data_IF_354373152807
#
_entry.id   IF_354373152807
#
_cell.length_a   1.000
_cell.length_b   1.000
_cell.length_c   1.000
_cell.angle_alpha   90.00
_cell.angle_beta   90.00
_cell.angle_gamma   90.00
#
_symmetry.space_group_name_H-M   'P 1'
#
loop_
_entity.id
_entity.type
_entity.pdbx_description
1 polymer ?
#
# COMPACT_ATOMS: atom_id res chain seq x y z
N UNK A 1 49.98 -36.86 -20.78
CA UNK A 1 48.94 -35.47 -21.80
C UNK A 1 49.25 -34.45 -21.33
N UNK A 2 49.37 -33.50 -22.20
CA UNK A 2 49.69 -32.29 -21.17
C UNK A 2 49.13 -31.02 -22.29
N UNK A 3 47.72 -30.86 -21.78
CA UNK A 3 47.04 -29.68 -22.31
C UNK A 3 47.96 -28.13 -22.81
N UNK A 4 47.29 -28.23 -24.23
CA UNK A 4 48.70 -26.95 -24.70
C UNK A 4 48.25 -25.79 -24.07
N UNK A 5 49.30 -24.93 -24.25
CA UNK A 5 48.97 -23.47 -23.15
C UNK A 5 48.25 -22.71 -23.52
N UNK A 6 47.36 -22.34 -24.97
CA UNK A 6 46.42 -22.11 -25.15
C UNK A 6 44.81 -22.42 -24.43
N UNK A 7 44.63 -23.59 -24.46
CA UNK A 7 43.62 -24.41 -23.50
C UNK A 7 43.63 -23.75 -22.40
N UNK A 8 45.01 -24.18 -21.35
CA UNK A 8 44.52 -23.40 -19.94
C UNK A 8 44.38 -21.83 -19.94
N UNK A 9 44.97 -20.79 -20.80
CA UNK A 9 43.97 -19.63 -20.88
C UNK A 9 42.51 -19.34 -21.41
N UNK A 10 41.92 -20.27 -22.38
CA UNK A 10 40.82 -20.72 -22.37
C UNK A 10 39.95 -20.89 -21.14
N UNK A 11 40.36 -21.81 -20.67
CA UNK A 11 39.85 -22.53 -19.52
C UNK A 11 39.85 -21.16 -18.47
N UNK A 12 40.75 -20.89 -17.75
CA UNK A 12 40.90 -19.57 -16.94
C UNK A 12 39.77 -18.16 -17.24
N UNK A 13 39.71 -18.02 -18.67
CA UNK A 13 39.32 -16.77 -18.93
C UNK A 13 37.14 -17.46 -18.82
N UNK A 14 36.86 -18.54 -19.12
CA UNK A 14 35.24 -18.90 -18.47
C UNK A 14 35.45 -19.32 -17.36
N UNK A 15 36.71 -19.40 -16.48
CA UNK A 15 36.31 -19.66 -15.05
C UNK A 15 36.04 -18.19 -14.80
N UNK A 16 36.90 -17.45 -14.80
CA UNK A 16 37.09 -15.47 -14.36
C UNK A 16 35.38 -15.16 -14.89
N UNK A 17 35.07 -15.39 -16.19
CA UNK A 17 33.56 -15.53 -16.59
C UNK A 17 32.64 -15.65 -15.50
N UNK A 18 32.43 -16.81 -15.25
CA UNK A 18 31.72 -18.10 -14.61
C UNK A 18 31.99 -17.03 -13.00
N UNK A 19 32.64 -16.83 -12.45
CA UNK A 19 33.01 -15.75 -11.37
C UNK A 19 32.87 -14.44 -11.53
N UNK A 20 32.64 -13.68 -12.32
CA UNK A 20 32.01 -12.34 -12.59
C UNK A 20 30.82 -12.52 -12.66
N UNK A 21 30.38 -13.51 -13.68
CA UNK A 21 28.64 -13.70 -13.14
C UNK A 21 27.80 -13.86 -11.86
N UNK A 22 28.80 -14.70 -10.97
CA UNK A 22 28.33 -14.84 -10.11
C UNK A 22 28.49 -13.90 -8.96
N UNK A 23 29.37 -12.68 -9.27
CA UNK A 23 29.56 -11.67 -8.06
C UNK A 23 28.35 -10.45 -8.95
N UNK A 24 28.13 -10.92 -9.95
CA UNK A 24 26.54 -9.52 -10.15
C UNK A 24 25.49 -10.72 -9.15
N UNK A 25 25.58 -11.91 -9.31
CA UNK A 25 24.63 -12.50 -8.27
C UNK A 25 24.54 -12.04 -7.02
N UNK A 26 25.38 -11.88 -6.17
CA UNK A 26 25.81 -10.99 -4.93
C UNK A 26 24.09 -9.82 -5.09
N UNK A 27 23.38 -10.34 -4.83
CA UNK A 27 22.16 -9.91 -4.45
C UNK A 27 22.32 -8.95 -3.02
N UNK A 28 22.38 -7.59 -3.07
CA UNK A 28 22.16 -6.85 -2.12
C UNK A 28 21.27 -7.32 -0.97
N UNK A 29 21.32 -8.30 -0.32
CA UNK A 29 20.89 -8.61 0.74
C UNK A 29 20.04 -7.78 2.02
N UNK A 30 18.56 -7.38 1.91
CA UNK A 30 18.50 -6.39 2.35
C UNK A 30 18.47 -6.70 4.08
N UNK A 31 19.20 -5.41 4.31
CA UNK A 31 19.48 -5.62 5.79
C UNK A 31 18.24 -5.69 6.89
N UNK A 32 18.26 -6.33 7.76
CA UNK A 32 17.24 -6.67 8.81
C UNK A 32 17.53 -5.45 9.72
N UNK A 33 16.36 -4.36 9.82
CA UNK A 33 17.02 -3.66 11.37
C UNK A 33 16.57 -4.77 12.81
N UNK A 34 17.39 -5.45 13.33
CA UNK A 34 17.50 -6.59 14.13
C UNK A 34 16.44 -6.20 15.60
N UNK A 35 16.89 -4.79 15.87
CA UNK A 35 16.13 -4.79 17.22
C UNK A 35 14.86 -3.74 17.07
N UNK A 36 14.38 -3.68 15.50
CA UNK A 36 12.99 -2.91 15.55
C UNK A 36 12.50 -4.53 15.22
N UNK A 37 12.73 -5.26 14.22
CA UNK A 37 12.55 -6.95 14.51
C UNK A 37 11.75 -7.26 15.42
N UNK A 38 12.64 -7.64 16.59
CA UNK A 38 12.57 -8.07 17.94
C UNK A 38 11.32 -7.34 18.63
N UNK A 39 11.08 -5.93 18.02
CA UNK A 39 10.34 -5.18 19.36
C UNK A 39 8.56 -5.57 18.14
N UNK A 40 8.56 -5.62 17.17
CA UNK A 40 7.20 -5.90 16.60
C UNK A 40 7.17 -7.42 16.62
N UNK A 41 7.93 -8.57 16.63
CA UNK A 41 7.74 -9.40 17.01
C UNK A 41 7.29 -9.83 18.14
N UNK A 42 7.32 -9.39 19.19
CA UNK A 42 7.33 -9.06 20.35
C UNK A 42 5.70 -8.47 20.59
N UNK A 43 5.29 -7.47 19.96
CA UNK A 43 4.32 -6.45 19.88
C UNK A 43 2.92 -7.06 19.03
N UNK A 44 3.24 -8.17 18.40
CA UNK A 44 2.17 -9.22 17.40
C UNK A 44 1.73 -10.70 18.54
N UNK A 45 2.68 -11.26 19.43
CA UNK A 45 2.52 -11.80 20.00
C UNK A 45 1.09 -12.12 20.77
N UNK A 46 0.44 -13.16 20.43
CA UNK A 46 -0.82 -13.16 21.36
C UNK A 46 -2.09 -12.77 20.28
N UNK A 47 -1.83 -11.75 19.48
CA UNK A 47 -3.17 -11.29 18.30
C UNK A 47 -3.99 -12.60 17.94
N UNK A 48 -5.09 -12.26 17.85
CA UNK A 48 -6.30 -12.99 17.39
C UNK A 48 -6.74 -12.87 15.95
N UNK A 49 -5.66 -13.45 15.02
CA UNK A 49 -5.47 -13.26 13.55
C UNK A 49 -4.49 -13.44 13.11
N UNK A 50 -4.33 -13.30 11.53
CA UNK A 50 -2.91 -13.23 10.89
C UNK A 50 -2.81 -11.63 10.73
N UNK A 51 -1.14 -11.62 10.79
CA UNK A 51 -1.03 -10.27 10.73
C UNK A 51 0.17 -10.52 9.54
N UNK A 52 0.62 -8.96 9.05
CA UNK A 52 1.72 -9.21 7.75
C UNK A 52 2.28 -7.92 7.56
N UNK A 53 3.58 -7.67 8.23
CA UNK A 53 4.32 -6.20 8.37
C UNK A 53 5.46 -6.50 7.42
N UNK A 54 5.42 -4.81 6.54
CA UNK A 54 6.84 -4.74 6.14
C UNK A 54 6.97 -3.39 6.43
N UNK A 55 8.03 -3.11 6.83
CA UNK A 55 8.88 -1.42 7.09
C UNK A 55 10.23 -1.62 6.50
N UNK A 56 10.53 -0.14 5.67
CA UNK A 56 11.51 0.08 4.91
C UNK A 56 11.95 1.48 5.36
N UNK A 57 13.10 1.43 6.10
CA UNK A 57 13.96 3.01 6.18
C UNK A 57 14.12 3.59 5.01
N UNK A 58 13.96 4.13 4.29
CA UNK A 58 14.05 4.50 2.70
C UNK A 58 15.76 5.32 3.01
N UNK A 59 15.97 5.70 3.89
CA UNK A 59 17.72 6.12 3.78
C UNK A 59 18.84 5.26 3.97
N UNK A 60 18.57 3.77 5.05
CA UNK A 60 19.25 3.14 5.17
C UNK A 60 19.01 2.10 4.27
N UNK A 61 17.81 1.93 3.82
CA UNK A 61 17.56 0.76 3.02
C UNK A 61 17.43 -0.69 4.00
N UNK A 62 17.21 -0.56 5.45
CA UNK A 62 17.11 -1.87 6.63
C UNK A 62 15.38 -1.52 6.74
N UNK A 63 15.41 -3.00 6.33
CA UNK A 63 14.11 -3.45 6.65
C UNK A 63 13.53 -4.49 7.65
N UNK A 64 12.21 -4.26 8.14
CA UNK A 64 11.83 -5.27 9.06
C UNK A 64 9.85 -6.00 8.35
N UNK A 65 10.35 -7.45 8.49
CA UNK A 65 9.20 -7.94 8.02
C UNK A 65 8.56 -9.60 8.84
N UNK A 66 7.30 -9.50 9.11
CA UNK A 66 6.58 -10.25 9.38
C UNK A 66 5.79 -10.59 8.62
N UNK A 67 5.46 -12.13 7.73
CA UNK A 67 4.97 -12.64 6.88
C UNK A 67 4.63 -11.82 5.93
N UNK A 68 5.76 -10.99 5.52
CA UNK A 68 5.68 -9.90 4.18
C UNK A 68 5.58 -10.76 3.04
N UNK A 69 5.26 -12.00 2.40
CA UNK A 69 4.93 -12.52 1.29
C UNK A 69 3.75 -13.30 1.41
N UNK A 70 3.03 -13.30 2.41
CA UNK A 70 1.87 -14.07 2.50
C UNK A 70 0.96 -12.66 2.03
N UNK A 71 -0.05 -13.76 1.42
CA UNK A 71 -1.43 -13.09 0.68
C UNK A 71 -2.27 -12.58 1.85
N UNK A 72 -2.74 -10.74 1.83
CA UNK A 72 -3.73 -10.19 2.51
C UNK A 72 -4.82 -9.77 1.90
N UNK A 73 -6.20 -9.68 2.23
CA UNK A 73 -7.10 -9.09 1.89
C UNK A 73 -6.37 -7.51 1.89
N UNK A 74 -7.05 -6.52 0.74
CA UNK A 74 -6.50 -4.87 0.78
C UNK A 74 -7.68 -4.36 0.84
N UNK A 75 -8.97 -5.02 1.25
CA UNK A 75 -10.43 -3.78 1.41
C UNK A 75 -9.97 -2.69 0.80
N UNK A 76 -10.39 -1.27 1.44
CA UNK A 76 -9.91 0.20 0.34
C UNK A 76 -8.51 0.20 -0.13
N UNK A 77 -7.27 -0.55 0.51
CA UNK A 77 -6.25 -0.24 -0.05
C UNK A 77 -5.76 -0.67 -1.68
N UNK A 78 -7.29 -1.25 -2.06
CA UNK A 78 -7.30 -1.61 -4.17
C UNK A 78 -6.84 -0.34 -4.45
N UNK A 79 -7.95 0.48 -3.72
CA UNK A 79 -7.90 1.96 -4.59
C UNK A 79 -6.53 2.73 -4.61
N UNK A 80 -5.24 2.37 -4.39
CA UNK A 80 -4.03 2.52 -4.53
C UNK A 80 -3.69 1.77 -6.39
N UNK A 81 -3.84 0.61 -6.35
CA UNK A 81 -3.33 0.17 -7.94
C UNK A 81 -4.85 0.30 -8.93
N UNK A 82 -5.98 1.45 -8.52
CA UNK A 82 -6.62 1.69 -9.39
C UNK A 82 -6.20 3.25 -9.70
N UNK A 83 -5.67 3.93 -8.42
CA UNK A 83 -5.49 4.99 -8.73
C UNK A 83 -3.99 4.79 -9.87
N UNK A 84 -3.33 4.27 -9.99
CA UNK A 84 -2.29 3.73 -10.76
C UNK A 84 -2.89 3.61 -12.08
N UNK A 85 -3.52 2.54 -12.06
CA UNK A 85 -3.83 2.71 -13.99
C UNK A 85 -5.23 3.86 -14.47
N UNK A 86 -5.30 4.48 -13.64
CA UNK A 86 -5.92 6.06 -13.79
C UNK A 86 -4.93 7.16 -14.39
N UNK A 87 -3.68 7.33 -13.60
CA UNK A 87 -2.13 8.00 -13.70
C UNK A 87 -1.54 7.23 -14.83
N UNK A 88 -1.90 6.22 -15.29
CA UNK A 88 -1.01 5.37 -16.41
C UNK A 88 -2.14 5.95 -17.88
N UNK A 89 -3.59 5.87 -17.65
CA UNK A 89 -3.44 6.79 -19.08
C UNK A 89 -3.57 8.08 -19.01
N UNK A 90 -3.57 8.86 -17.64
CA UNK A 90 -2.96 10.52 -17.98
C UNK A 90 -2.01 10.35 -18.57
N UNK A 91 -0.74 8.95 -18.07
CA UNK A 91 0.54 9.87 -18.70
C UNK A 91 0.74 9.01 -20.12
N UNK A 92 -0.15 8.70 -20.72
CA UNK A 92 -0.06 8.33 -22.39
C UNK A 92 -1.09 9.42 -22.71
N UNK A 93 -1.76 10.75 -22.27
CA UNK A 93 -2.60 11.49 -22.59
C UNK A 93 -4.09 11.11 -23.34
N UNK A 94 -4.19 9.24 -22.82
CA UNK A 94 -5.84 8.53 -23.21
C UNK A 94 -6.71 9.31 -22.09
N UNK A 95 -6.48 10.10 -20.85
CA UNK A 95 -7.62 10.85 -19.90
C UNK A 95 -6.34 12.40 -19.56
N UNK A 96 -7.48 13.53 -19.42
CA UNK A 96 -6.99 14.31 -18.96
C UNK A 96 -7.13 14.14 -17.27
N UNK A 97 -6.24 15.09 -16.45
CA UNK A 97 -6.57 14.86 -14.91
C UNK A 97 -8.11 15.81 -14.70
N UNK A 98 -8.14 16.91 -15.04
CA UNK A 98 -9.08 17.84 -15.04
C UNK A 98 -10.12 17.99 -16.33
N UNK A 99 -10.48 16.85 -16.91
CA UNK A 99 -11.54 16.08 -17.67
C UNK A 99 -12.58 16.43 -16.84
N UNK A 100 -13.58 16.75 -17.58
CA UNK A 100 -15.00 16.74 -16.73
C UNK A 100 -15.88 15.23 -17.08
N UNK A 101 -16.25 14.61 -15.79
CA UNK A 101 -17.11 13.10 -16.11
C UNK A 101 -18.38 13.43 -15.32
N UNK A 102 -19.73 12.80 -16.08
CA UNK A 102 -20.99 12.97 -16.28
C UNK A 102 -21.09 11.82 -14.94
N UNK A 103 -21.71 11.70 -13.88
CA UNK A 103 -21.88 11.12 -12.68
C UNK A 103 -23.72 10.13 -13.01
N UNK A 104 -23.85 9.35 -13.30
CA UNK A 104 -25.41 8.57 -13.18
C UNK A 104 -25.19 7.77 -12.35
N UNK A 105 -26.85 7.43 -11.86
CA UNK A 105 -27.04 6.56 -10.71
C UNK A 105 -27.10 5.67 -11.22
N UNK A 106 -26.21 5.32 -12.09
CA UNK A 106 -26.32 3.65 -12.42
C UNK A 106 -24.77 3.01 -11.61
N UNK A 107 -23.80 3.88 -11.40
CA UNK A 107 -22.32 3.62 -10.72
C UNK A 107 -22.30 4.02 -9.99
N UNK A 108 -23.76 3.92 -9.21
CA UNK A 108 -24.18 4.30 -7.15
C UNK A 108 -23.60 2.49 -6.52
N UNK A 109 -22.68 2.60 -5.79
CA UNK A 109 -22.35 1.46 -4.61
C UNK A 109 -23.28 1.85 -3.01
N UNK A 110 -24.17 0.97 -2.98
CA UNK A 110 -24.91 1.47 -2.11
C UNK A 110 -24.41 1.62 -0.77
N UNK A 111 -24.38 2.78 0.25
CA UNK A 111 -23.50 3.25 1.51
C UNK A 111 -23.17 3.96 1.48
N UNK A 112 -22.77 4.90 2.56
CA UNK A 112 -22.27 6.19 2.79
C UNK A 112 -21.10 6.75 1.88
N UNK A 113 -21.57 6.63 0.84
CA UNK A 113 -20.29 7.51 -0.09
C UNK A 113 -20.74 8.51 -0.31
N UNK A 114 -20.10 9.76 -0.28
CA UNK A 114 -20.34 11.11 -0.90
C UNK A 114 -20.57 11.36 -2.27
N UNK A 115 -20.44 10.47 -2.96
CA UNK A 115 -20.82 10.67 -4.55
C UNK A 115 -22.13 10.19 -4.35
N UNK A 116 -22.10 9.23 -4.02
CA UNK A 116 -23.92 8.69 -4.23
C UNK A 116 -24.70 9.88 -4.02
N UNK A 117 -24.52 10.98 -3.14
CA UNK A 117 -25.41 12.36 -3.15
C UNK A 117 -25.38 12.75 -4.39
N UNK A 118 -24.65 13.21 -5.74
CA UNK A 118 -24.49 13.89 -6.94
C UNK A 118 -26.32 13.21 -7.44
N UNK A 119 -26.54 13.91 -8.33
CA UNK A 119 -27.75 14.02 -9.10
C UNK A 119 -27.13 13.54 -10.32
N UNK A 120 -28.07 12.15 -11.38
CA UNK A 120 -27.75 11.91 -12.53
C UNK A 120 -27.77 12.78 -13.66
N UNK A 121 -26.25 12.94 -14.12
CA UNK A 121 -25.91 13.93 -15.44
C UNK A 121 -25.60 14.80 -14.63
N UNK A 122 -25.07 15.04 -13.70
CA UNK A 122 -24.38 16.33 -12.98
C UNK A 122 -22.71 15.65 -13.00
N UNK A 123 -22.18 16.87 -13.33
CA UNK A 123 -21.00 16.82 -14.45
C UNK A 123 -19.50 17.20 -12.85
N UNK A 124 -18.68 16.38 -13.26
CA UNK A 124 -17.76 16.61 -11.52
C UNK A 124 -16.23 16.12 -12.83
N UNK A 125 -14.72 16.60 -12.31
CA UNK A 125 -13.65 16.83 -12.67
C UNK A 125 -13.31 15.29 -12.21
N UNK A 126 -12.23 14.58 -13.25
CA UNK A 126 -11.63 13.38 -12.90
C UNK A 126 -10.71 13.62 -11.67
N UNK A 127 -10.31 14.54 -11.53
CA UNK A 127 -9.48 15.15 -10.14
C UNK A 127 -10.09 15.08 -8.98
N UNK A 128 -11.17 15.19 -9.12
CA UNK A 128 -12.61 15.54 -7.76
C UNK A 128 -12.73 13.74 -7.58
N UNK A 129 -13.10 13.11 -8.43
CA UNK A 129 -13.24 11.52 -8.22
C UNK A 129 -12.59 10.50 -7.74
N UNK A 130 -10.99 11.00 -8.03
CA UNK A 130 -9.58 10.63 -7.54
C UNK A 130 -9.62 10.83 -5.95
N UNK A 131 -9.93 12.62 -5.41
CA UNK A 131 -9.70 12.87 -4.54
C UNK A 131 -10.55 12.03 -3.73
N UNK A 132 -11.80 11.88 -3.91
CA UNK A 132 -13.58 11.41 -3.77
C UNK A 132 -12.52 9.41 -2.92
N UNK A 133 -12.29 9.08 -4.15
CA UNK A 133 -12.02 8.01 -4.08
C UNK A 133 -10.64 7.28 -2.61
N UNK A 134 -9.52 8.49 -2.97
CA UNK A 134 -7.91 8.16 -2.53
C UNK A 134 -8.49 9.00 -0.67
N UNK A 135 -9.08 10.24 -0.69
CA UNK A 135 -8.99 11.05 0.54
C UNK A 135 -10.05 10.10 1.49
N UNK A 136 -11.53 9.99 0.68
CA UNK A 136 -12.69 9.82 1.56
C UNK A 136 -12.99 8.25 1.31
N UNK A 137 -11.85 7.36 0.88
CA UNK A 137 -12.40 6.03 0.94
C UNK A 137 -13.81 5.92 0.06
N UNK A 138 -14.11 6.82 -0.83
CA UNK A 138 -15.60 6.61 -1.74
C UNK A 138 -15.29 4.85 -2.51
N UNK A 139 -16.52 4.46 -2.38
CA UNK A 139 -16.55 2.94 -2.89
C UNK A 139 -17.60 3.52 -4.25
N UNK A 140 -18.45 4.27 -4.48
CA UNK A 140 -19.01 4.53 -5.81
C UNK A 140 -17.64 5.13 -6.88
N UNK A 141 -16.88 6.15 -6.26
CA UNK A 141 -15.83 6.60 -7.22
C UNK A 141 -14.82 5.13 -7.31
N UNK A 142 -14.60 4.33 -6.79
CA UNK A 142 -13.43 3.48 -6.86
C UNK A 142 -13.65 2.64 -8.01
N UNK A 143 -14.96 1.99 -8.23
CA UNK A 143 -15.76 1.31 -9.21
C UNK A 143 -15.85 1.93 -10.37
N UNK A 144 -16.06 3.05 -10.19
CA UNK A 144 -16.50 4.22 -11.14
C UNK A 144 -14.78 4.09 -12.15
N UNK A 145 -14.12 4.55 -11.06
CA UNK A 145 -12.60 4.67 -11.82
C UNK A 145 -11.80 3.51 -12.05
N UNK A 146 -12.20 2.44 -11.52
CA UNK A 146 -11.51 0.80 -11.96
C UNK A 146 -12.34 1.39 -13.38
N UNK A 147 -14.02 1.01 -13.71
CA UNK A 147 -13.78 0.34 -15.17
C UNK A 147 -13.25 2.09 -15.82
N UNK A 148 -12.95 2.94 -15.49
CA UNK A 148 -12.42 3.89 -16.52
C UNK A 148 -10.97 3.89 -16.53
N UNK A 149 -10.27 3.38 -15.93
CA UNK A 149 -9.23 2.11 -16.24
C UNK A 149 -8.83 1.46 -16.84
N UNK A 150 -9.92 0.86 -17.71
CA UNK A 150 -10.24 -0.45 -18.15
C UNK A 150 -10.58 -1.23 -17.36
N UNK A 151 -10.94 -1.44 -16.36
CA UNK A 151 -11.39 -2.96 -15.29
C UNK A 151 -10.08 -3.39 -14.97
N UNK A 152 -10.71 -4.06 -14.12
CA UNK A 152 -9.13 -4.89 -12.95
C UNK A 152 -8.90 -5.83 -13.86
N UNK A 153 -9.13 -6.00 -15.26
CA UNK A 153 -7.94 -7.11 -16.16
C UNK A 153 -7.12 -5.92 -16.53
N UNK A 154 -7.27 -4.70 -17.42
CA UNK A 154 -6.19 -3.65 -17.30
C UNK A 154 -5.24 -3.75 -16.55
N UNK A 155 -6.17 -3.01 -14.76
CA UNK A 155 -4.66 -2.95 -14.08
C UNK A 155 -3.95 -3.77 -13.31
N UNK A 156 -4.69 -4.86 -13.45
CA UNK A 156 -3.78 -5.98 -13.01
C UNK A 156 -2.66 -6.62 -14.22
N UNK A 157 -2.54 -6.28 -15.76
CA UNK A 157 -1.81 -6.25 -16.59
C UNK A 157 -0.28 -5.40 -16.11
N UNK A 158 -1.32 -3.94 -15.68
CA UNK A 158 0.04 -3.08 -15.46
C UNK A 158 0.52 -3.48 -14.55
N UNK A 159 0.33 -3.75 -12.65
CA UNK A 159 0.84 -4.46 -11.96
C UNK A 159 1.90 -5.49 -12.57
N UNK A 160 1.12 -6.98 -13.48
CA UNK A 160 2.42 -7.83 -13.98
C UNK A 160 3.75 -7.02 -14.86
N UNK A 161 3.44 -6.30 -15.63
CA UNK A 161 4.26 -5.40 -16.10
C UNK A 161 5.13 -4.71 -15.56
N UNK A 162 4.68 -4.32 -13.68
CA UNK A 162 5.48 -3.74 -12.92
C UNK A 162 6.02 -4.54 -11.81
N UNK A 163 6.14 -5.68 -12.37
CA UNK A 163 6.29 -7.27 -11.75
C UNK A 163 5.53 -7.79 -10.29
N UNK A 164 4.69 -7.26 -9.87
CA UNK A 164 3.75 -7.29 -9.60
C UNK A 164 3.26 -8.92 -9.55
N UNK A 165 3.02 -9.73 -8.50
CA UNK A 165 2.29 -10.85 -8.48
C UNK A 165 1.51 -11.29 -7.79
N UNK A 166 1.15 -10.96 -6.90
CA UNK A 166 0.34 -11.11 -5.70
C UNK A 166 -0.71 -10.19 -5.43
N UNK A 167 -0.49 -8.59 -5.90
CA UNK A 167 -0.89 -7.59 -5.50
C UNK A 167 -2.24 -7.52 -6.87
N UNK A 168 -3.24 -7.63 -6.64
CA UNK A 168 -4.46 -7.70 -7.93
C UNK A 168 -5.90 -7.24 -7.60
N UNK A 169 -6.23 -6.41 -8.24
CA UNK A 169 -7.68 -6.09 -8.18
C UNK A 169 -9.22 -7.22 -8.93
N UNK A 170 -9.54 -7.81 -7.41
CA UNK A 170 -10.21 -8.81 -8.01
C UNK A 170 -11.80 -8.19 -8.17
N UNK A 171 -12.13 -7.44 -7.79
CA UNK A 171 -13.58 -6.81 -8.00
C UNK A 171 -13.68 -6.47 -9.09
N UNK A 172 -15.12 -6.94 -9.49
CA UNK A 172 -15.69 -7.28 -11.19
C UNK A 172 -14.93 -7.31 -12.16
N UNK A 173 -13.53 -8.61 -11.86
CA UNK A 173 -12.70 -8.56 -12.92
C UNK A 173 -13.21 -10.32 -13.16
N UNK A 174 -13.01 -10.35 -14.52
CA UNK A 174 -13.55 -11.76 -14.56
C UNK A 174 -12.28 -12.51 -14.61
N UNK A 175 -12.84 -13.78 -14.15
CA UNK A 175 -11.61 -14.81 -14.02
C UNK A 175 -11.31 -14.68 -12.28
N UNK A 176 -11.70 -13.91 -11.19
CA UNK A 176 -10.92 -13.52 -10.27
C UNK A 176 -12.12 -13.83 -9.53
N UNK A 177 -13.11 -14.55 -9.53
CA UNK A 177 -14.12 -14.90 -8.25
C UNK A 177 -13.90 -15.50 -6.75
N UNK A 178 -13.18 -16.64 -7.32
CA UNK A 178 -12.30 -17.01 -6.33
C UNK A 178 -11.73 -16.53 -5.30
N UNK A 179 -10.79 -15.84 -5.71
CA UNK A 179 -9.73 -14.21 -5.32
C UNK A 179 -10.90 -13.20 -4.44
N UNK A 180 -11.83 -13.10 -5.02
CA UNK A 180 -12.71 -12.45 -4.87
C UNK A 180 -13.50 -12.83 -3.31
N UNK A 181 -14.07 -14.53 -3.56
CA UNK A 181 -14.77 -15.13 -1.86
C UNK A 181 -13.32 -14.50 -1.26
N UNK A 182 -12.08 -15.01 -1.32
CA UNK A 182 -11.18 -15.25 -0.22
C UNK A 182 -11.01 -13.93 0.02
N UNK A 183 -10.34 -12.75 -0.66
CA UNK A 183 -10.40 -11.75 -0.39
C UNK A 183 -10.32 -10.16 -0.29
N UNK A 184 -12.12 -10.77 -0.78
CA UNK A 184 -12.77 -9.55 -1.28
C UNK A 184 -12.41 -8.54 -2.33
N UNK A 185 -12.18 -7.15 -2.56
CA UNK A 185 -12.05 -6.31 -3.30
C UNK A 185 -10.68 -6.63 -4.46
N UNK A 186 -9.89 -6.91 -3.40
CA UNK A 186 -8.55 -6.92 -4.23
C UNK A 186 -7.70 -7.75 -2.95
N UNK A 187 -6.47 -8.08 -3.60
CA UNK A 187 -5.14 -8.58 -2.50
C UNK A 187 -4.08 -7.80 -2.73
N UNK A 188 -3.04 -8.24 -1.60
CA UNK A 188 -1.44 -8.51 -2.16
C UNK A 188 -0.67 -8.76 -0.60
N UNK A 189 0.53 -8.52 -1.38
CA UNK A 189 1.28 -8.50 -0.13
C UNK A 189 2.23 -7.49 0.75
N UNK A 190 2.23 -7.43 1.97
CA UNK A 190 2.87 -6.43 2.61
C UNK A 190 4.13 -5.59 1.82
N UNK A 191 4.80 -6.72 1.62
CA UNK A 191 6.72 -6.24 0.90
C UNK A 191 5.62 -5.72 -0.86
N UNK A 192 4.87 -6.20 -1.25
CA UNK A 192 4.67 -5.74 -2.22
C UNK A 192 4.12 -4.62 -2.27
N UNK A 193 2.93 -4.34 -1.89
CA UNK A 193 2.22 -2.84 -1.08
C UNK A 193 3.42 -1.87 -1.00
N UNK A 194 4.25 -2.23 -0.22
CA UNK A 194 5.71 -1.40 0.10
C UNK A 194 6.31 -0.96 -0.89
N UNK A 195 6.71 -1.95 -1.78
CA UNK A 195 7.50 -1.34 -3.04
C UNK A 195 6.56 -0.83 -3.84
N UNK A 196 4.91 -0.86 -4.09
CA UNK A 196 3.96 -0.09 -5.02
C UNK A 196 4.07 1.20 -4.47
N UNK A 197 3.63 1.63 -3.21
CA UNK A 197 4.20 2.83 -2.25
C UNK A 197 5.83 3.46 -2.44
N UNK A 198 6.76 2.59 -2.75
CA UNK A 198 7.92 3.23 -2.30
C UNK A 198 8.44 3.53 -3.87
N UNK A 199 8.36 3.29 -5.00
CA UNK A 199 7.90 3.24 -6.74
C UNK A 199 6.98 4.61 -7.03
N UNK A 200 5.42 4.79 -6.03
CA UNK A 200 5.03 6.14 -5.92
C UNK A 200 5.72 7.43 -5.68
N UNK A 201 6.44 7.35 -4.13
CA UNK A 201 7.20 8.19 -3.75
C UNK A 201 8.19 8.52 -4.44
N UNK A 202 8.92 7.49 -4.75
CA UNK A 202 10.65 8.08 -5.82
C UNK A 202 10.03 8.66 -6.78
N UNK A 203 8.72 8.72 -7.62
CA UNK A 203 8.76 9.05 -9.07
C UNK A 203 8.81 8.31 -10.04
N UNK A 204 9.09 6.87 -9.36
CA UNK A 204 9.94 6.02 -10.46
C UNK A 204 8.26 5.08 -11.67
N UNK A 205 7.38 5.45 -11.07
CA UNK A 205 6.00 5.04 -12.26
C UNK A 205 5.70 5.83 -13.02
N UNK A 206 5.89 7.15 -12.59
CA UNK A 206 5.29 8.59 -13.79
C UNK A 206 6.20 9.90 -13.54
N UNK A 207 5.76 10.66 -14.49
CA UNK A 207 6.52 12.11 -14.34
C UNK A 207 6.53 12.43 -12.81
N UNK A 208 7.43 13.39 -12.78
CA UNK A 208 7.39 14.21 -11.61
C UNK A 208 5.90 14.87 -11.34
N UNK A 209 5.06 15.32 -12.20
CA UNK A 209 3.87 16.36 -12.37
C UNK A 209 2.79 15.18 -12.09
N UNK A 210 3.25 13.96 -12.35
CA UNK A 210 1.90 12.97 -12.00
C UNK A 210 1.80 12.53 -11.33
N UNK A 211 3.04 11.76 -10.61
CA UNK A 211 3.19 11.06 -9.22
C UNK A 211 2.64 12.41 -8.23
N UNK A 212 3.44 13.58 -8.20
CA UNK A 212 2.83 14.60 -7.38
C UNK A 212 1.50 14.99 -6.92
N UNK A 213 0.37 14.70 -8.18
CA UNK A 213 -0.78 14.69 -8.09
C UNK A 213 -1.12 13.35 -7.15
N UNK A 214 -1.24 12.54 -7.37
CA UNK A 214 -1.02 10.82 -6.60
C UNK A 214 -0.68 11.04 -5.03
N UNK A 215 0.81 11.64 -5.18
CA UNK A 215 1.12 12.08 -3.63
C UNK A 215 -0.11 12.80 -2.57
N UNK A 216 -0.39 13.94 -3.42
CA UNK A 216 -1.63 14.92 -2.58
C UNK A 216 -2.59 13.92 -2.42
N UNK A 217 -3.50 13.15 -3.31
CA UNK A 217 -4.87 12.34 -3.10
C UNK A 217 -4.39 11.80 -1.71
N UNK A 218 -3.24 11.22 -1.63
CA UNK A 218 -2.50 10.10 -0.52
C UNK A 218 -2.20 10.50 0.55
N UNK A 219 -1.79 11.77 0.59
CA UNK A 219 -1.31 12.78 2.07
C UNK A 219 -2.42 13.51 3.05
N UNK A 220 -4.28 13.15 2.55
CA UNK A 220 -4.69 13.96 2.95
C UNK A 220 -6.12 13.00 2.89
N UNK A 221 -5.66 11.79 4.41
CA UNK A 221 -6.64 10.51 3.88
C UNK A 221 -7.73 11.59 5.51
N UNK A 222 -8.80 11.07 5.18
CA UNK A 222 -10.19 12.10 5.94
C UNK A 222 -10.14 10.62 7.22
N UNK A 223 -9.98 9.16 6.76
CA UNK A 223 -9.93 8.12 7.86
C UNK A 223 -8.55 8.03 8.86
N UNK A 224 -7.68 8.82 9.73
CA UNK A 224 -6.83 9.11 10.14
C UNK A 224 -6.62 8.40 11.66
N UNK A 225 -7.61 8.26 12.09
CA UNK A 225 -7.92 8.25 13.72
C UNK A 225 -8.03 6.81 14.53
N UNK A 226 -8.31 6.11 13.45
CA UNK A 226 -7.79 4.33 13.53
C UNK A 226 -6.45 3.95 14.17
N UNK A 227 -6.05 3.64 13.45
CA UNK A 227 -4.77 2.85 12.49
C UNK A 227 -3.34 3.58 13.23
N UNK A 228 -2.04 3.14 12.62
CA UNK A 228 -0.77 4.02 12.90
C UNK A 228 -0.96 5.29 12.18
N UNK A 229 -1.87 5.55 11.71
CA UNK A 229 -1.75 7.26 10.74
C UNK A 229 -1.79 8.55 12.56
N UNK A 230 -2.43 7.45 13.02
CA UNK A 230 -3.30 8.76 14.10
C UNK A 230 -1.68 8.50 15.47
N UNK A 231 -1.08 8.11 15.28
CA UNK A 231 0.53 7.82 15.67
C UNK A 231 1.45 8.71 15.84
N UNK A 232 1.52 8.99 14.11
CA UNK A 232 2.30 10.11 13.70
C UNK A 232 1.84 11.94 14.22
N UNK A 233 2.96 12.55 14.56
CA UNK A 233 2.73 13.68 14.37
C UNK A 233 2.27 14.29 13.33
N UNK A 234 1.04 15.56 13.59
CA UNK A 234 0.27 16.00 12.41
C UNK A 234 1.08 16.86 11.53
N UNK A 235 2.11 17.24 11.80
CA UNK A 235 3.22 18.18 10.67
C UNK A 235 3.79 17.44 10.37
N UNK A 236 3.67 15.85 10.40
CA UNK A 236 4.56 15.13 9.19
C UNK A 236 3.44 14.84 7.98
N UNK A 237 4.30 15.18 7.29
CA UNK A 237 3.95 14.54 5.79
C UNK A 237 3.73 13.28 5.37
N UNK A 238 2.61 12.41 5.68
CA UNK A 238 2.65 10.80 5.10
C UNK A 238 1.39 10.90 3.91
N UNK A 239 1.73 9.70 2.86
CA UNK A 239 1.05 9.51 2.19
C UNK A 239 0.65 7.84 2.59
N UNK A 240 -0.95 8.10 2.37
CA UNK A 240 -1.63 7.14 2.96
C UNK A 240 -2.61 6.59 2.43
N UNK A 241 -2.90 5.21 2.79
CA UNK A 241 -4.33 4.52 2.26
C UNK A 241 -4.26 3.48 3.64
N UNK A 242 -5.65 3.81 3.98
CA UNK A 242 -6.34 2.18 5.23
C UNK A 242 -7.37 1.42 4.47
N UNK A 243 -7.80 0.16 4.94
CA UNK A 243 -8.78 -0.46 4.38
C UNK A 243 -9.25 -1.51 6.16
N UNK A 244 -10.54 -1.06 5.52
CA UNK A 244 -11.10 -2.09 6.47
C UNK A 244 -12.18 -2.98 6.04
N UNK A 245 -12.60 -4.39 6.51
CA UNK A 245 -13.72 -4.47 6.55
C UNK A 245 -13.58 -5.71 7.68
N UNK A 246 -14.62 -6.49 8.11
CA UNK A 246 -15.28 -7.32 9.57
C UNK A 246 -14.21 -8.18 9.43
N UNK A 247 -13.61 -9.01 8.47
CA UNK A 247 -12.61 -9.95 8.86
C UNK A 247 -10.54 -9.30 8.66
N UNK A 248 -10.75 -7.65 8.65
CA UNK A 248 -9.68 -7.59 7.72
C UNK A 248 -9.41 -5.71 8.42
N UNK A 249 -8.33 -5.19 9.15
CA UNK A 249 -7.66 -3.93 9.30
C UNK A 249 -6.21 -3.16 8.73
N UNK A 250 -6.17 -2.84 7.94
CA UNK A 250 -4.72 -2.87 7.03
C UNK A 250 -4.29 -1.39 6.56
N UNK A 251 -3.11 -1.21 6.95
CA UNK A 251 -2.20 0.29 6.70
C UNK A 251 -1.45 0.06 5.63
N UNK A 252 -1.00 1.23 4.86
CA UNK A 252 0.15 1.50 4.20
C UNK A 252 0.01 2.63 4.18
N UNK A 253 1.50 2.91 4.36
CA UNK A 253 2.07 4.61 4.69
C UNK A 253 3.78 4.80 4.05
N UNK A 254 3.32 5.77 3.37
CA UNK A 254 5.28 6.58 3.34
C UNK A 254 5.00 7.67 4.51
N UNK A 255 5.80 7.55 5.05
CA UNK A 255 6.25 8.95 6.46
C UNK A 255 7.45 9.38 5.77
N UNK A 256 7.51 10.75 5.91
CA UNK A 256 8.51 11.48 5.56
C UNK A 256 9.07 12.06 6.84
N UNK A 257 9.23 11.57 7.65
CA UNK A 257 9.83 11.44 8.79
C UNK A 257 11.37 12.34 8.57
N UNK A 258 11.91 12.86 9.53
CA UNK A 258 13.27 14.22 9.68
C UNK A 258 14.61 12.86 9.73
N UNK A 259 15.05 12.87 8.59
CA UNK A 259 16.56 12.07 8.62
C UNK A 259 15.94 10.58 8.26
N UNK A 260 15.08 9.97 8.79
CA UNK A 260 14.46 9.07 8.29
C UNK A 260 13.42 8.48 8.00
N UNK A 261 13.08 8.97 6.86
CA UNK A 261 11.86 8.83 5.89
C UNK A 261 11.78 7.36 5.77
N UNK A 262 10.71 6.53 6.02
CA UNK A 262 9.85 4.85 5.65
C UNK A 262 8.94 4.76 5.46
N UNK A 263 9.06 3.73 4.77
CA UNK A 263 7.51 2.70 4.85
C UNK A 263 7.05 1.60 5.34
N UNK A 264 5.60 1.89 5.73
CA UNK A 264 4.76 0.84 7.24
C UNK A 264 3.97 0.75 5.52
N UNK A 265 3.72 -0.54 5.98
CA UNK A 265 2.74 -1.76 5.82
C UNK A 265 2.69 -2.76 6.79
N UNK A 266 0.96 -2.57 7.06
CA UNK A 266 0.90 -3.34 8.31
C UNK A 266 -0.63 -4.17 7.64
N UNK A 267 -1.20 -5.03 7.43
CA UNK A 267 -1.95 -6.06 6.66
C UNK A 267 -2.44 -7.09 7.63
N UNK A 268 -3.86 -6.99 8.39
CA UNK A 268 -4.45 -8.49 8.76
C UNK A 268 -5.73 -9.28 8.00
N UNK A 269 -5.68 -10.20 8.40
CA UNK A 269 -6.89 -10.96 8.03
C UNK A 269 -6.98 -12.34 8.85
N UNK A 270 -8.18 -12.68 9.15
CA UNK A 270 -8.88 -14.13 9.65
C UNK A 270 -9.06 -13.30 11.69
N UNK A 271 -9.15 -11.74 11.38
CA UNK A 271 -9.29 -11.48 13.02
C UNK A 271 -10.68 -12.07 13.66
N UNK A 272 -10.15 -12.16 14.79
CA UNK A 272 -11.80 -12.19 15.65
C UNK A 272 -12.42 -11.69 16.08
N UNK A 273 -11.94 -10.22 16.79
CA UNK A 273 -12.26 -9.32 17.17
C UNK A 273 -13.04 -8.17 15.65
N UNK A 274 -14.46 -8.50 15.42
CA UNK A 274 -14.95 -8.22 14.05
C UNK A 274 -15.53 -6.54 14.02
N UNK A 275 -15.28 -5.93 15.46
CA UNK A 275 -15.97 -4.79 16.40
C UNK A 275 -15.53 -3.75 15.24
N UNK A 276 -16.37 -2.60 15.51
CA UNK A 276 -16.14 -1.08 14.75
C UNK A 276 -15.94 -0.85 15.96
N UNK A 277 -14.98 -0.42 16.66
CA UNK A 277 -14.84 0.41 17.33
C UNK A 277 -13.92 0.92 17.93
N UNK A 278 -13.35 1.61 18.45
CA UNK A 278 -12.01 1.99 18.05
C UNK A 278 -10.56 1.41 19.14
N UNK A 279 -11.32 0.60 19.60
CA UNK A 279 -10.61 -0.33 21.12
C UNK A 279 -10.67 -1.86 20.23
N UNK A 280 -10.88 -1.87 18.50
CA UNK A 280 -10.96 -3.15 18.20
C UNK A 280 -9.08 -3.69 17.97
N UNK A 281 -9.22 -4.96 18.63
CA UNK A 281 -7.92 -5.55 18.41
C UNK A 281 -6.90 -5.23 17.65
N UNK A 282 -7.43 -5.24 16.66
CA UNK A 282 -6.08 -5.20 15.19
C UNK A 282 -6.06 -3.35 14.96
N UNK A 283 -7.18 -2.63 15.00
CA UNK A 283 -6.47 -1.34 15.20
C UNK A 283 -5.48 -0.87 16.39
N UNK A 284 -5.71 -1.34 17.67
CA UNK A 284 -5.10 -1.57 18.60
C UNK A 284 -3.58 -1.81 18.66
N UNK A 285 -3.41 -3.16 17.80
CA UNK A 285 -2.62 -3.38 16.97
C UNK A 285 -1.89 -2.63 16.13
N UNK A 286 -2.35 -1.77 15.57
CA UNK A 286 -1.98 -1.19 14.25
C UNK A 286 -0.79 0.32 15.36
N UNK A 287 -1.90 0.97 15.85
CA UNK A 287 -1.30 2.31 16.38
C UNK A 287 -0.55 1.97 17.40
N UNK A 288 -0.30 0.24 18.37
CA UNK A 288 1.11 -0.01 18.82
C UNK A 288 2.32 -0.07 17.97
N UNK A 289 1.88 -0.74 17.06
CA UNK A 289 3.08 -1.26 16.06
C UNK A 289 3.46 0.14 15.04
N UNK A 290 2.26 1.72 14.76
CA UNK A 290 3.25 2.24 14.15
C UNK A 290 3.77 3.76 15.43
N UNK A 291 3.34 3.12 16.71
CA UNK A 291 4.05 4.16 18.04
C UNK A 291 5.78 3.32 18.06
N UNK A 292 5.97 2.34 18.10
CA UNK A 292 7.21 1.74 17.90
C UNK A 292 8.02 2.03 17.14
N UNK A 293 7.38 1.70 16.09
CA UNK A 293 8.41 2.26 14.50
C UNK A 293 8.82 4.05 14.11
N UNK A 294 7.59 4.62 14.85
CA UNK A 294 7.77 6.13 15.15
C UNK A 294 8.77 6.40 16.10
N UNK A 295 8.67 5.80 17.09
CA UNK A 295 10.09 6.26 18.63
C UNK A 295 11.06 5.43 18.08
N UNK A 296 11.26 4.17 17.27
CA UNK A 296 12.60 3.75 16.63
C UNK A 296 13.16 4.76 16.03
N UNK A 297 12.55 5.04 15.34
CA UNK A 297 13.45 6.21 13.76
C UNK A 297 13.26 7.57 14.62
N UNK A 298 12.56 8.24 15.76
CA UNK A 298 12.43 9.16 15.80
C UNK A 298 12.19 9.80 17.62
N UNK A 299 13.66 9.05 18.24
CA UNK A 299 13.65 8.89 19.41
C UNK A 299 13.94 9.88 20.15
N UNK A 300 13.57 11.02 19.58
CA UNK A 300 14.04 12.62 20.21
C UNK A 300 12.38 12.85 20.22
N UNK A 301 12.07 12.59 19.47
CA UNK A 301 10.30 13.56 19.65
C UNK A 301 10.01 13.21 20.56
N UNK A 302 9.47 14.25 21.21
CA UNK A 302 8.30 14.54 22.34
C UNK A 302 6.98 14.19 22.06
N UNK A 303 6.67 13.99 20.68
CA UNK A 303 5.38 14.48 20.35
C UNK A 303 4.27 12.96 20.92
N UNK A 304 3.24 13.11 21.55
CA UNK A 304 2.94 12.22 22.17
C UNK A 304 1.23 12.01 21.22
N UNK A 305 0.61 11.07 21.01
CA UNK A 305 -0.54 10.62 20.47
C UNK A 305 -1.72 11.13 21.23
N UNK A 306 -3.01 11.86 20.99
CA UNK A 306 -4.26 12.10 21.48
C UNK A 306 -4.60 10.55 22.05
N UNK A 307 -4.74 10.37 23.30
CA UNK A 307 -5.40 9.41 24.23
C UNK A 307 -6.50 8.84 23.75
N UNK A 308 -6.97 7.76 23.24
CA UNK A 308 -8.29 7.43 22.78
C UNK A 308 -8.94 7.34 24.26
N UNK A 309 -9.99 7.90 24.24
CA UNK A 309 -10.97 8.59 25.30
C UNK A 309 -11.65 7.89 25.76
N UNK A 310 -12.54 6.70 24.98
CA UNK A 310 -13.51 6.54 25.62
C UNK A 310 -13.61 4.86 24.61
N UNK A 311 -13.69 3.77 26.15
CA UNK A 311 -13.85 2.09 25.61
C UNK A 311 -15.62 2.42 24.56
N UNK A 312 -15.39 1.41 23.82
CA UNK A 312 -16.80 1.11 22.86
C UNK A 312 -17.41 2.59 22.04
N UNK A 313 -16.77 3.34 22.10
CA UNK A 313 -16.39 4.39 20.54
C UNK A 313 -16.47 4.32 19.71
N UNK A 314 -17.58 3.99 18.63
CA UNK A 314 -17.25 3.79 17.16
C UNK A 314 -15.93 4.41 16.46
N UNK A 315 -15.60 3.24 15.87
CA UNK A 315 -14.27 4.04 15.13
C UNK A 315 -15.09 4.46 13.75
N UNK A 316 -14.28 5.64 13.34
CA UNK A 316 -14.53 6.49 11.85
C UNK A 316 -14.18 5.79 10.85
N UNK A 317 -15.27 5.15 10.41
CA UNK A 317 -15.28 4.44 9.14
C UNK A 317 -16.69 4.43 8.54
#
# INVERSE_FOLDING_TARGET
MHLPFNAYIFIMKKFALILLLFACFAGYAQKTDKNLQAKLEDAVKGFNGDVGIYIKNLRTGKIVVINADTIFPTASIVKVPISIGIMEKISRDELSYNQELIYKDSLLYAGEDILGSFKDGEKILLSKVMMLMLTMSDNTASLWLQKLAGGGIRINAILDSLGFRHTRVNSRTEGRRPDWVNYGWGQTTPREMAVLMEKTNSNSLFSPAISDRLKRNLSNNFWDENGALSQLPPYIQVYSKGGAVDGSRSETMVVNAPGNPYIYCMFTKNIKDTSWIKTNEAWTLSRKVGQIVWNHFQPKDKWEPSSISVEGEKAAY
#
